data_IF_638331289806
#
_entry.id   IF_638331289806
#
_cell.length_a   1.000
_cell.length_b   1.000
_cell.length_c   1.000
_cell.angle_alpha   90.00
_cell.angle_beta   90.00
_cell.angle_gamma   90.00
#
_symmetry.space_group_name_H-M   'P 1'
#
loop_
_entity.id
_entity.type
_entity.pdbx_description
1 polymer ?
#
# COMPACT_ATOMS: atom_id res chain seq x y z
N UNK A 1 -22.19 -50.37 -29.27
CA UNK A 1 -22.91 -49.41 -28.68
C UNK A 1 -23.23 -48.20 -28.41
N UNK A 2 -24.06 -48.07 -29.21
CA UNK A 2 -24.61 -46.14 -29.27
C UNK A 2 -24.67 -45.37 -28.48
N UNK A 3 -25.00 -46.18 -27.34
CA UNK A 3 -26.00 -45.33 -26.41
C UNK A 3 -24.91 -43.79 -25.33
N UNK A 4 -23.54 -43.82 -25.69
CA UNK A 4 -22.49 -43.22 -24.77
C UNK A 4 -22.64 -41.63 -25.63
N UNK A 5 -22.39 -41.86 -27.00
CA UNK A 5 -21.99 -40.79 -27.68
C UNK A 5 -22.74 -39.98 -27.76
N UNK A 6 -24.27 -40.08 -28.25
CA UNK A 6 -25.53 -39.07 -28.02
C UNK A 6 -26.04 -38.43 -26.61
N UNK A 7 -25.44 -39.24 -25.32
CA UNK A 7 -25.42 -38.57 -24.11
C UNK A 7 -24.24 -37.42 -24.02
N UNK A 8 -23.11 -37.73 -24.26
CA UNK A 8 -22.41 -36.90 -24.76
C UNK A 8 -22.15 -35.33 -25.14
N UNK A 9 -22.99 -36.25 -26.36
CA UNK A 9 -23.41 -34.97 -27.51
C UNK A 9 -24.85 -33.74 -26.97
N UNK A 10 -25.37 -34.09 -26.24
CA UNK A 10 -26.47 -33.34 -25.75
C UNK A 10 -26.13 -32.99 -24.42
N UNK A 11 -25.28 -33.40 -23.70
CA UNK A 11 -24.18 -32.93 -22.78
C UNK A 11 -23.41 -31.39 -22.90
N UNK A 12 -22.18 -32.09 -24.25
CA UNK A 12 -22.15 -31.08 -24.53
C UNK A 12 -22.58 -29.53 -25.28
N UNK A 13 -23.73 -29.75 -25.87
CA UNK A 13 -24.35 -28.43 -26.54
C UNK A 13 -25.26 -27.91 -25.47
N UNK A 14 -25.88 -28.03 -24.23
CA UNK A 14 -25.92 -27.92 -22.42
C UNK A 14 -24.42 -26.99 -22.13
N UNK A 15 -23.61 -27.18 -22.26
CA UNK A 15 -21.91 -26.95 -22.00
C UNK A 15 -21.49 -25.72 -22.41
N UNK A 16 -22.21 -25.79 -23.94
CA UNK A 16 -21.95 -24.60 -24.90
C UNK A 16 -22.72 -23.10 -24.33
N UNK A 17 -23.91 -23.78 -24.36
CA UNK A 17 -25.24 -23.06 -24.05
C UNK A 17 -24.71 -22.07 -22.21
N UNK A 18 -24.22 -22.83 -21.67
CA UNK A 18 -24.39 -21.66 -19.98
C UNK A 18 -22.78 -21.30 -20.22
N UNK A 19 -21.76 -21.92 -21.13
CA UNK A 19 -20.25 -21.52 -21.57
C UNK A 19 -20.70 -19.88 -22.21
N UNK A 20 -21.65 -19.79 -23.10
CA UNK A 20 -21.63 -18.60 -23.72
C UNK A 20 -22.98 -17.60 -22.86
N UNK A 21 -23.87 -17.96 -22.11
CA UNK A 21 -24.11 -17.14 -21.15
C UNK A 21 -22.97 -16.59 -20.13
N UNK A 22 -22.29 -17.01 -19.50
CA UNK A 22 -21.41 -16.66 -18.64
C UNK A 22 -20.08 -16.08 -19.66
N UNK A 23 -19.62 -16.31 -20.77
CA UNK A 23 -19.02 -15.04 -21.31
C UNK A 23 -19.79 -14.04 -21.35
N UNK A 24 -21.25 -13.49 -21.82
CA UNK A 24 -22.06 -12.43 -22.16
C UNK A 24 -22.24 -11.91 -20.71
N UNK A 25 -22.69 -12.52 -19.56
CA UNK A 25 -22.40 -12.11 -18.21
C UNK A 25 -20.82 -10.82 -17.59
N UNK A 26 -19.74 -12.06 -17.86
CA UNK A 26 -18.59 -11.58 -17.66
C UNK A 26 -18.15 -10.41 -18.52
N UNK A 27 -19.08 -10.42 -19.93
CA UNK A 27 -18.24 -9.27 -20.59
C UNK A 27 -19.31 -7.92 -20.72
N UNK A 28 -20.53 -8.37 -20.24
CA UNK A 28 -21.44 -7.05 -19.68
C UNK A 28 -20.98 -6.55 -18.16
N UNK A 29 -20.41 -7.30 -17.13
CA UNK A 29 -19.94 -6.72 -16.36
C UNK A 29 -18.94 -6.06 -16.13
N UNK A 30 -17.98 -5.65 -17.02
CA UNK A 30 -16.30 -5.45 -17.07
C UNK A 30 -16.29 -4.07 -17.65
N UNK A 31 -15.94 -3.27 -17.23
CA UNK A 31 -15.53 -1.77 -18.31
C UNK A 31 -14.69 -2.58 -19.63
N UNK A 32 -15.23 -1.38 -20.88
CA UNK A 32 -14.09 -2.19 -22.28
C UNK A 32 -13.38 -2.24 -22.09
N UNK A 33 -12.14 -1.08 -21.39
CA UNK A 33 -10.99 -0.84 -21.29
C UNK A 33 -9.90 -2.51 -20.72
N UNK A 34 -11.19 -3.48 -20.21
CA UNK A 34 -10.61 -4.51 -19.74
C UNK A 34 -11.12 -5.50 -20.59
N UNK A 35 -11.93 -5.64 -21.41
CA UNK A 35 -12.70 -6.35 -22.83
C UNK A 35 -11.72 -6.87 -23.33
N UNK A 36 -10.62 -6.08 -23.97
CA UNK A 36 -9.66 -6.14 -25.19
C UNK A 36 -8.74 -7.38 -24.99
N UNK A 37 -8.62 -7.94 -23.87
CA UNK A 37 -7.69 -9.25 -22.78
C UNK A 37 -8.70 -10.12 -22.96
N UNK A 38 -9.46 -9.60 -22.66
CA UNK A 38 -10.64 -10.85 -23.06
C UNK A 38 -11.41 -11.33 -24.46
N UNK A 39 -11.02 -10.85 -25.57
CA UNK A 39 -11.52 -10.97 -26.57
C UNK A 39 -10.50 -12.27 -27.27
N UNK A 40 -9.24 -12.60 -26.27
CA UNK A 40 -8.52 -13.65 -27.32
C UNK A 40 -8.76 -14.96 -26.52
N UNK A 41 -9.60 -14.72 -25.25
CA UNK A 41 -10.43 -16.03 -25.17
C UNK A 41 -11.26 -17.18 -25.17
N UNK A 42 -11.18 -18.34 -25.57
CA UNK A 42 -12.58 -19.09 -26.29
C UNK A 42 -13.58 -19.77 -25.46
N UNK A 43 -13.36 -19.66 -23.90
CA UNK A 43 -13.94 -20.47 -22.50
C UNK A 43 -14.25 -18.96 -21.55
N UNK A 44 -15.37 -19.26 -21.09
CA UNK A 44 -16.14 -18.35 -19.69
C UNK A 44 -14.78 -18.96 -18.61
N UNK A 45 -14.08 -19.86 -18.79
CA UNK A 45 -13.17 -19.95 -17.72
C UNK A 45 -11.92 -19.25 -18.20
N UNK A 46 -11.86 -18.84 -19.32
CA UNK A 46 -10.14 -18.56 -19.71
C UNK A 46 -10.77 -17.15 -19.42
N UNK A 47 -11.86 -16.69 -19.80
CA UNK A 47 -12.12 -15.32 -19.73
C UNK A 47 -11.60 -15.12 -17.65
N UNK A 48 -12.07 -15.74 -17.10
CA UNK A 48 -12.64 -15.32 -15.55
C UNK A 48 -11.15 -15.72 -15.12
N UNK A 49 -9.91 -16.89 -15.40
CA UNK A 49 -9.01 -17.37 -15.11
C UNK A 49 -7.97 -15.57 -15.72
N UNK A 50 -7.97 -15.14 -16.76
CA UNK A 50 -7.61 -14.15 -17.27
C UNK A 50 -7.66 -12.73 -16.40
N UNK A 51 -9.13 -12.57 -16.47
CA UNK A 51 -9.52 -11.51 -15.41
C UNK A 51 -8.81 -11.47 -13.76
N UNK A 52 -8.66 -12.78 -13.09
CA UNK A 52 -8.08 -12.71 -11.90
C UNK A 52 -6.79 -12.86 -12.07
N UNK A 53 -6.20 -13.35 -12.67
CA UNK A 53 -4.60 -13.28 -13.17
C UNK A 53 -4.60 -11.45 -13.20
N UNK A 54 -4.93 -10.50 -14.01
CA UNK A 54 -4.66 -9.58 -14.17
C UNK A 54 -5.13 -8.52 -12.70
N UNK A 55 -6.10 -8.56 -12.10
CA UNK A 55 -6.46 -8.57 -10.97
C UNK A 55 -5.31 -8.80 -9.90
N UNK A 56 -5.15 -9.87 -9.95
CA UNK A 56 -4.21 -10.51 -8.41
C UNK A 56 -2.99 -10.09 -9.46
N UNK A 57 -2.30 -9.98 -10.45
CA UNK A 57 -1.10 -8.93 -10.99
C UNK A 57 -1.27 -7.70 -10.52
N UNK A 58 -2.19 -6.89 -10.48
CA UNK A 58 -2.35 -5.65 -9.97
C UNK A 58 -2.32 -5.12 -8.76
N UNK A 59 -2.83 -6.31 -8.06
CA UNK A 59 -3.16 -6.28 -6.66
C UNK A 59 -0.93 -6.51 -5.57
N UNK A 60 -0.59 -7.61 -6.14
CA UNK A 60 0.82 -7.60 -6.12
C UNK A 60 1.79 -6.46 -6.61
N UNK A 61 1.55 -6.28 -7.79
CA UNK A 61 2.19 -4.93 -8.52
C UNK A 61 1.88 -3.83 -7.80
N UNK A 62 0.88 -3.46 -7.10
CA UNK A 62 0.46 -2.47 -6.19
C UNK A 62 1.03 -2.49 -5.01
N UNK A 63 0.97 -3.84 -4.21
CA UNK A 63 1.87 -3.83 -3.23
C UNK A 63 3.00 -3.60 -2.85
N UNK A 64 3.93 -3.91 -4.03
CA UNK A 64 4.70 -3.68 -4.36
C UNK A 64 5.60 -2.24 -4.50
N UNK A 65 4.65 -1.71 -5.32
CA UNK A 65 4.84 0.08 -5.33
C UNK A 65 4.49 0.56 -4.23
N UNK A 66 3.43 0.37 -3.17
CA UNK A 66 3.10 0.77 -2.14
C UNK A 66 4.28 0.36 -0.86
N UNK A 67 5.36 -0.87 -0.98
CA UNK A 67 6.26 -1.48 -0.19
C UNK A 67 6.99 -0.13 -0.57
N UNK A 68 7.67 0.09 -1.86
CA UNK A 68 8.30 0.89 -1.94
C UNK A 68 8.47 1.94 -2.04
N UNK A 69 7.35 2.92 -1.88
CA UNK A 69 6.88 4.27 -1.79
C UNK A 69 6.96 4.53 -0.17
N UNK A 70 6.94 2.96 0.95
CA UNK A 70 6.47 3.17 2.15
C UNK A 70 7.97 3.10 2.41
N UNK A 71 9.51 2.26 1.82
CA UNK A 71 10.52 2.63 1.92
C UNK A 71 11.66 3.52 1.85
N UNK A 72 11.14 4.39 0.69
CA UNK A 72 11.73 5.39 0.05
C UNK A 72 11.24 6.56 0.64
N UNK A 73 9.99 6.56 1.13
CA UNK A 73 9.70 8.19 1.91
C UNK A 73 10.52 8.27 2.85
N UNK A 74 11.01 9.80 2.77
CA UNK A 74 11.87 10.76 3.71
C UNK A 74 10.93 12.24 3.82
N UNK A 75 11.33 12.34 5.48
CA UNK A 75 10.43 13.88 5.58
C UNK A 75 11.41 14.79 4.88
N UNK A 76 10.51 15.71 3.93
CA UNK A 76 10.90 16.87 3.79
C UNK A 76 11.11 17.65 4.26
N UNK A 77 12.25 18.72 4.05
CA UNK A 77 12.88 19.62 5.18
C UNK A 77 11.49 20.89 5.61
N UNK A 78 10.46 21.19 4.46
CA UNK A 78 9.34 21.79 4.80
C UNK A 78 8.09 21.51 5.27
N UNK A 79 8.20 19.97 5.72
CA UNK A 79 6.80 19.56 6.44
C UNK A 79 7.25 19.39 7.62
N UNK A 80 5.94 19.47 8.86
CA UNK A 80 6.66 19.31 10.26
C UNK A 80 6.07 18.25 10.24
N UNK A 81 7.19 17.64 11.65
CA UNK A 81 6.20 16.73 12.15
C UNK A 81 5.41 16.08 11.97
N UNK A 82 4.10 16.57 12.07
CA UNK A 82 2.57 15.87 12.23
C UNK A 82 2.05 15.61 11.05
N UNK A 83 2.68 15.93 9.63
CA UNK A 83 2.23 15.94 8.44
C UNK A 83 3.43 14.50 8.15
N UNK A 84 4.64 14.68 8.45
CA UNK A 84 5.23 13.66 8.61
C UNK A 84 4.90 12.12 8.99
N UNK A 85 4.48 12.01 10.38
CA UNK A 85 3.91 10.85 10.67
C UNK A 85 2.29 10.59 9.83
N UNK A 86 1.56 11.81 9.57
CA UNK A 86 0.49 11.05 9.19
C UNK A 86 0.59 10.91 7.48
N UNK A 87 1.69 11.40 6.51
CA UNK A 87 2.12 10.21 5.42
C UNK A 87 2.36 8.94 5.64
N UNK A 88 3.44 9.04 6.78
CA UNK A 88 3.98 7.70 7.03
C UNK A 88 2.98 6.54 7.38
N UNK A 89 1.87 6.80 8.48
CA UNK A 89 0.42 6.22 9.05
C UNK A 89 -0.74 5.97 7.68
N UNK A 90 -0.78 7.01 6.57
CA UNK A 90 -1.26 7.02 5.80
C UNK A 90 -0.44 6.00 4.39
N UNK A 91 0.27 5.77 4.74
CA UNK A 91 1.20 4.43 3.71
C UNK A 91 1.11 3.34 4.40
N UNK A 92 1.16 3.27 6.22
CA UNK A 92 1.09 2.14 6.35
C UNK A 92 -0.25 1.34 6.04
N UNK A 93 -1.14 2.14 6.22
CA UNK A 93 -2.96 2.07 5.85
C UNK A 93 -3.09 1.65 4.58
N UNK A 94 -2.44 2.20 3.67
CA UNK A 94 -2.12 1.77 2.08
C UNK A 94 -1.76 0.12 1.70
N UNK A 95 -0.79 0.15 2.59
CA UNK A 95 -0.48 -1.35 2.96
C UNK A 95 -1.26 -2.74 3.58
N UNK A 96 -1.77 -1.74 4.52
CA UNK A 96 -2.78 -2.97 5.62
C UNK A 96 -4.22 -3.14 4.39
N UNK A 97 -4.69 -2.50 3.51
CA UNK A 97 -5.20 -2.20 3.11
C UNK A 97 -5.60 -3.47 1.46
N UNK A 98 -4.16 -3.37 1.30
CA UNK A 98 -3.63 -4.41 -0.10
C UNK A 98 -3.50 -6.03 0.95
N UNK A 99 -3.33 -5.92 2.13
CA UNK A 99 -3.48 -7.02 2.84
C UNK A 99 -1.66 -7.17 3.58
N UNK A 100 -1.58 -6.29 3.28
CA UNK A 100 0.16 -6.12 4.03
C UNK A 100 0.15 -5.68 5.73
N UNK A 101 1.05 -7.20 6.29
CA UNK A 101 1.12 -6.92 7.96
C UNK A 101 1.63 -5.72 8.39
N UNK A 102 1.82 -4.35 8.59
CA UNK A 102 2.16 -3.54 9.59
C UNK A 102 2.70 -3.38 10.90
N UNK A 103 3.52 -3.83 10.96
CA UNK A 103 3.41 -3.45 12.83
C UNK A 103 4.11 -1.91 13.39
N UNK A 104 3.18 -1.46 14.55
CA UNK A 104 3.77 -0.37 15.32
C UNK A 104 5.20 -0.49 15.23
N UNK A 105 5.82 -0.96 15.57
CA UNK A 105 7.33 -0.68 15.70
C UNK A 105 8.23 -0.56 14.14
N UNK A 106 7.77 -1.12 13.19
CA UNK A 106 7.92 -0.99 11.82
C UNK A 106 7.17 0.74 11.31
N UNK A 107 6.17 0.46 12.00
CA UNK A 107 5.96 2.55 11.73
C UNK A 107 7.04 3.46 12.07
N UNK A 108 7.01 3.05 13.60
CA UNK A 108 8.07 3.60 14.52
C UNK A 108 9.35 3.76 14.50
N UNK A 109 9.80 2.72 13.95
CA UNK A 109 11.35 2.36 13.50
C UNK A 109 11.49 3.55 12.01
N UNK A 110 10.12 3.66 10.90
CA UNK A 110 10.49 3.89 9.71
C UNK A 110 10.46 5.76 9.79
N UNK A 111 9.39 6.14 11.03
CA UNK A 111 9.37 7.37 11.21
C UNK A 111 10.58 8.23 11.82
N UNK A 112 11.16 7.20 12.88
CA UNK A 112 12.67 7.57 12.93
C UNK A 112 13.90 7.60 11.97
N UNK A 113 13.46 6.43 11.07
CA UNK A 113 14.61 6.34 10.06
C UNK A 113 14.72 7.53 8.45
N UNK A 114 12.91 7.70 8.63
CA UNK A 114 12.84 8.94 7.46
C UNK A 114 12.79 10.54 8.20
N UNK A 115 13.21 11.08 9.48
CA UNK A 115 13.55 11.80 9.61
C UNK A 115 15.23 12.79 9.43
N UNK A 116 14.95 13.76 9.26
CA UNK A 116 16.41 14.21 8.67
C UNK A 116 17.48 14.96 10.08
N UNK A 117 18.82 15.16 9.13
CA UNK A 117 19.88 14.68 10.57
C UNK A 117 19.61 15.74 12.08
N UNK A 118 19.01 16.64 11.56
CA UNK A 118 18.20 17.39 12.67
C UNK A 118 17.76 17.13 14.01
N UNK A 119 16.94 16.07 13.84
CA UNK A 119 16.36 15.36 14.91
C UNK A 119 17.51 14.10 15.51
N UNK A 120 18.83 13.95 15.11
CA UNK A 120 19.98 13.01 15.49
C UNK A 120 19.49 13.29 17.17
N UNK A 121 19.58 13.80 18.00
CA UNK A 121 19.64 14.01 19.54
C UNK A 121 18.54 13.53 19.71
N UNK A 122 17.65 13.67 19.11
CA UNK A 122 15.78 12.84 19.72
C UNK A 122 16.37 11.52 19.17
N UNK A 123 17.24 11.01 18.17
CA UNK A 123 16.82 9.30 17.92
C UNK A 123 17.72 9.07 18.74
N UNK A 124 18.70 9.21 19.47
CA UNK A 124 19.64 8.68 20.53
C UNK A 124 18.51 9.15 21.44
N UNK A 125 18.23 9.78 22.23
CA UNK A 125 17.54 9.73 23.13
C UNK A 125 16.63 8.89 23.54
N UNK A 126 15.55 8.65 21.95
CA UNK A 126 14.70 7.57 22.13
C UNK A 126 15.55 6.38 22.44
N UNK A 127 16.56 5.67 21.71
CA UNK A 127 17.30 4.58 22.47
C UNK A 127 17.28 4.31 23.67
N UNK A 128 17.42 5.58 24.62
CA UNK A 128 17.55 5.14 26.14
C UNK A 128 15.87 4.95 26.68
N UNK A 129 14.69 5.22 25.57
CA UNK A 129 13.59 5.09 26.36
C UNK A 129 13.61 3.72 26.51
N UNK A 130 13.09 2.85 27.58
CA UNK A 130 12.15 2.06 28.27
C UNK A 130 11.07 1.38 27.01
N UNK A 131 11.22 -0.20 26.71
CA UNK A 131 10.21 -0.47 25.64
C UNK A 131 8.81 -0.68 25.82
N UNK A 132 8.46 -0.42 27.23
CA UNK A 132 7.34 -0.25 27.55
C UNK A 132 6.60 1.19 27.20
N UNK A 133 7.62 1.68 27.07
CA UNK A 133 7.02 3.65 26.87
C UNK A 133 7.30 3.92 25.40
N UNK A 134 8.09 2.75 24.25
CA UNK A 134 8.32 3.01 23.24
C UNK A 134 6.88 2.88 22.38
N UNK A 135 5.75 3.60 22.16
CA UNK A 135 4.41 3.56 21.91
C UNK A 135 4.69 5.07 20.65
N UNK A 136 4.14 4.95 19.31
CA UNK A 136 3.87 5.82 18.25
C UNK A 136 3.35 6.90 19.46
N UNK A 137 2.33 7.19 20.38
CA UNK A 137 1.65 8.16 20.83
C UNK A 137 3.01 9.02 21.30
N UNK A 138 3.83 8.47 21.88
CA UNK A 138 5.17 8.89 23.24
C UNK A 138 5.91 9.02 22.16
N UNK A 139 6.28 8.60 20.82
CA UNK A 139 7.65 9.03 19.99
C UNK A 139 6.82 10.38 18.98
N UNK A 140 5.77 10.48 18.89
CA UNK A 140 4.76 11.91 18.15
C UNK A 140 5.48 13.13 18.98
N UNK A 141 5.02 13.04 20.12
CA UNK A 141 4.88 14.06 21.32
C UNK A 141 6.38 14.42 21.39
N UNK A 142 7.29 13.17 21.66
CA UNK A 142 8.77 13.75 21.85
C UNK A 142 9.47 14.38 20.55
N UNK A 143 8.70 14.44 19.10
CA UNK A 143 9.06 14.93 17.89
C UNK A 143 8.43 16.32 17.94
N UNK A 144 7.20 16.56 18.21
CA UNK A 144 6.85 17.48 18.47
C UNK A 144 7.35 18.66 19.26
N UNK A 145 8.15 18.44 20.34
CA UNK A 145 8.40 18.90 21.67
C UNK A 145 9.85 19.35 21.07
N UNK A 146 10.65 18.41 20.23
CA UNK A 146 11.90 18.58 19.51
C UNK A 146 11.67 19.47 18.50
N UNK A 147 10.92 19.73 17.60
CA UNK A 147 10.63 20.10 16.43
C UNK A 147 10.63 21.78 17.05
N UNK A 148 9.65 22.37 18.25
CA UNK A 148 9.39 23.37 18.82
C UNK A 148 10.80 24.19 19.40
N UNK A 149 12.22 23.16 20.14
CA UNK A 149 12.87 23.29 20.64
C UNK A 149 13.83 24.06 19.16
N UNK A 150 13.84 23.53 17.97
CA UNK A 150 14.59 23.15 16.84
C UNK A 150 14.48 24.73 16.14
N UNK A 151 12.96 25.25 16.02
CA UNK A 151 12.36 26.38 15.81
C UNK A 151 12.68 27.14 16.44
N UNK A 152 12.65 27.12 17.92
CA UNK A 152 12.87 28.62 19.13
C UNK A 152 14.59 28.58 19.04
N UNK A 153 15.58 27.81 19.10
CA UNK A 153 16.96 28.01 18.70
C UNK A 153 17.21 28.42 17.10
N UNK A 154 16.77 28.42 16.34
CA UNK A 154 17.20 28.94 15.31
C UNK A 154 17.06 30.93 15.14
N UNK A 155 15.66 31.11 15.95
CA UNK A 155 15.35 32.03 16.02
C UNK A 155 16.74 33.30 17.39
N UNK A 156 17.67 32.45 17.56
CA UNK A 156 18.30 32.54 18.91
C UNK A 156 19.54 33.38 17.92
N UNK A 157 19.90 32.35 17.04
CA UNK A 157 21.30 32.58 16.38
C UNK A 157 21.06 33.48 15.45
N UNK A 158 20.22 33.95 14.76
CA UNK A 158 20.24 35.17 14.19
C UNK A 158 20.33 36.46 14.60
N UNK A 159 20.21 36.82 15.71
CA UNK A 159 20.10 37.94 16.90
C UNK A 159 21.30 38.12 16.61
N UNK A 160 22.37 37.32 16.88
CA UNK A 160 24.04 37.52 17.22
C UNK A 160 25.04 37.70 16.14
N UNK A 161 24.05 37.87 15.32
CA UNK A 161 24.97 38.32 13.65
C UNK A 161 25.01 39.65 13.43
N UNK A 162 24.36 40.15 14.27
CA UNK A 162 23.49 41.68 13.75
C UNK A 162 24.07 42.76 14.78
N UNK A 163 25.59 42.86 15.07
CA UNK A 163 26.24 44.13 15.93
C UNK A 163 27.79 43.52 15.27
#
# INVERSE_FOLDING_TARGET
MPGNEAANAAARKEWLKENAKAMLLISTSIEDSQLESLLTCATAKAMWDTLSNIYEQKTETNKLILTQKFHEYRMSSSDSVVQHVAKVRNLASALKDVGEVVFDVAIMAKILASLPSKFNALKTAWDSVSPVNQTINSLIERLIKEEVRLNHGCIRGARYWRN
#
